data_IF_248307338861
#
_entry.id   IF_248307338861
#
_cell.length_a   1.000
_cell.length_b   1.000
_cell.length_c   1.000
_cell.angle_alpha   90.00
_cell.angle_beta   90.00
_cell.angle_gamma   90.00
#
_symmetry.space_group_name_H-M   'P 1'
#
loop_
_entity.id
_entity.type
_entity.pdbx_description
1 polymer ?
#
# COMPACT_ATOMS: atom_id res chain seq x y z
N UNK A 1 -7.84 -14.09 19.36
CA UNK A 1 -7.95 -12.27 18.87
C UNK A 1 -7.22 -11.94 17.73
N UNK A 2 -7.58 -11.47 16.64
CA UNK A 2 -6.83 -10.75 15.91
C UNK A 2 -5.97 -10.16 15.97
N UNK A 3 -4.78 -10.20 15.87
CA UNK A 3 -4.18 -8.93 15.53
C UNK A 3 -4.19 -7.69 14.96
N UNK A 4 -4.68 -6.72 15.25
CA UNK A 4 -5.19 -5.34 15.04
C UNK A 4 -4.56 -4.37 14.59
N UNK A 5 -2.83 -4.76 15.06
CA UNK A 5 -2.02 -3.76 15.20
C UNK A 5 -1.37 -3.91 13.46
N UNK A 6 -1.50 -4.46 12.59
CA UNK A 6 -1.25 -3.93 11.35
C UNK A 6 -2.13 -2.75 10.75
N UNK A 7 -3.22 -3.01 11.02
CA UNK A 7 -4.39 -1.99 10.23
C UNK A 7 -4.53 -0.82 11.11
N UNK A 8 -4.17 -0.91 12.90
CA UNK A 8 -4.09 0.56 13.53
C UNK A 8 -2.54 0.94 13.05
N UNK A 9 -1.47 0.29 12.72
CA UNK A 9 -0.19 0.90 12.31
C UNK A 9 -0.42 1.46 10.74
N UNK A 10 -1.08 0.92 10.05
CA UNK A 10 -1.50 1.88 8.98
C UNK A 10 -1.91 2.76 8.45
N UNK A 11 -3.62 2.58 9.54
CA UNK A 11 -4.04 3.96 9.40
C UNK A 11 -3.09 5.35 10.00
N UNK A 12 -2.24 4.84 11.16
CA UNK A 12 -1.55 5.88 11.77
C UNK A 12 -0.02 6.42 10.74
N UNK A 13 0.30 5.84 10.06
CA UNK A 13 1.24 6.13 8.64
C UNK A 13 0.25 6.93 7.96
N UNK A 14 -0.82 6.86 7.22
CA UNK A 14 -1.47 7.47 6.44
C UNK A 14 -1.97 8.69 6.86
N UNK A 15 -2.34 8.45 8.28
CA UNK A 15 -2.14 9.72 8.68
C UNK A 15 -1.22 11.20 8.67
N UNK A 16 0.15 10.68 9.14
CA UNK A 16 1.06 11.03 8.95
C UNK A 16 1.51 11.74 7.79
N UNK A 17 1.31 11.13 6.80
CA UNK A 17 1.62 11.36 5.82
C UNK A 17 0.76 12.51 4.98
N UNK A 18 -0.66 12.25 5.47
CA UNK A 18 -1.64 12.92 5.31
C UNK A 18 -1.14 14.67 5.91
N UNK A 19 -0.71 14.61 7.06
CA UNK A 19 -0.09 16.00 7.42
C UNK A 19 1.11 16.52 6.89
N UNK A 20 1.82 15.45 6.46
CA UNK A 20 2.99 15.81 5.73
C UNK A 20 2.55 16.77 4.66
N UNK A 21 1.37 16.16 3.52
CA UNK A 21 1.30 16.92 2.28
C UNK A 21 0.77 18.57 2.49
N UNK A 22 0.23 18.69 3.85
CA UNK A 22 -0.59 20.08 4.09
C UNK A 22 0.62 20.88 4.60
N UNK A 23 1.53 20.02 5.48
CA UNK A 23 2.80 21.23 5.70
C UNK A 23 3.97 21.50 4.61
N UNK A 24 4.27 20.50 3.99
CA UNK A 24 4.84 20.66 3.22
C UNK A 24 4.68 21.44 1.94
N UNK A 25 3.29 21.55 1.86
CA UNK A 25 2.52 22.47 0.70
C UNK A 25 2.52 23.83 1.30
N UNK A 26 2.38 23.96 2.35
CA UNK A 26 2.52 25.43 3.40
C UNK A 26 4.26 25.64 3.08
N UNK A 27 5.12 25.24 3.37
CA UNK A 27 6.56 25.35 2.96
C UNK A 27 7.27 25.91 2.21
N UNK A 28 6.49 24.89 0.48
CA UNK A 28 6.39 25.22 -0.44
C UNK A 28 5.95 26.63 -1.10
N UNK A 29 4.59 26.82 0.15
CA UNK A 29 4.19 28.42 -0.62
C UNK A 29 5.14 29.22 -0.09
N UNK A 30 5.74 29.19 1.18
CA UNK A 30 6.87 30.17 1.49
C UNK A 30 7.82 29.70 0.98
N UNK A 31 8.41 29.48 -0.59
CA UNK A 31 9.57 29.56 -1.29
C UNK A 31 10.56 28.24 -0.76
N UNK A 32 10.38 27.20 0.35
CA UNK A 32 11.46 26.28 0.77
C UNK A 32 11.46 25.19 -0.72
N UNK A 33 12.80 25.02 -0.71
CA UNK A 33 13.47 24.17 -1.93
C UNK A 33 13.30 23.06 -1.58
N UNK A 34 12.79 22.19 -2.74
CA UNK A 34 12.07 20.98 -2.57
C UNK A 34 13.17 19.69 -2.13
N UNK A 35 14.43 20.24 -2.43
CA UNK A 35 15.48 18.86 -2.83
C UNK A 35 16.16 19.45 -1.63
N UNK A 36 16.68 20.62 -0.67
CA UNK A 36 16.52 20.19 0.41
C UNK A 36 15.80 20.03 1.56
N UNK A 37 14.71 20.30 1.05
CA UNK A 37 13.99 19.79 2.14
C UNK A 37 14.29 18.20 2.43
N UNK A 38 14.40 17.59 0.72
CA UNK A 38 14.58 16.44 1.19
C UNK A 38 15.56 16.03 1.90
N UNK A 39 16.68 16.31 1.23
CA UNK A 39 18.31 16.22 2.47
C UNK A 39 17.76 16.04 3.49
N UNK A 40 17.22 17.41 4.27
CA UNK A 40 17.70 17.62 5.76
C UNK A 40 16.62 17.06 6.45
N UNK A 41 15.19 16.33 5.91
CA UNK A 41 14.27 15.24 6.17
C UNK A 41 15.42 13.85 6.75
N UNK A 42 16.18 13.76 5.17
CA UNK A 42 16.92 12.15 5.64
C UNK A 42 17.78 12.29 6.83
N UNK A 43 18.42 13.54 6.89
CA UNK A 43 19.49 14.25 7.48
C UNK A 43 19.19 13.88 9.06
N UNK A 44 18.08 14.77 9.66
CA UNK A 44 17.82 14.30 10.91
C UNK A 44 16.63 13.23 11.32
N UNK A 45 15.93 12.48 10.27
CA UNK A 45 15.74 11.05 10.30
C UNK A 45 16.81 10.11 10.98
N UNK A 46 18.13 10.29 10.08
CA UNK A 46 19.17 9.62 10.68
C UNK A 46 20.00 9.99 11.53
N UNK A 47 20.04 11.56 12.13
CA UNK A 47 20.61 11.79 13.40
C UNK A 47 19.68 11.14 14.57
N UNK A 48 18.14 11.04 14.16
CA UNK A 48 17.33 10.67 15.56
C UNK A 48 17.35 8.80 15.40
N UNK A 49 17.41 7.92 14.59
CA UNK A 49 16.71 6.87 14.46
C UNK A 49 18.57 6.28 14.51
N UNK A 50 19.62 5.68 13.88
CA UNK A 50 20.39 5.64 13.70
C UNK A 50 21.12 5.27 15.12
N UNK A 51 21.06 6.36 16.02
CA UNK A 51 21.51 5.89 17.68
C UNK A 51 20.80 5.38 18.09
N UNK A 52 19.52 5.44 17.95
CA UNK A 52 18.10 4.30 18.89
C UNK A 52 18.81 2.86 17.78
N UNK A 53 18.98 2.78 16.90
CA UNK A 53 18.59 1.63 16.24
C UNK A 53 20.68 0.99 16.62
N UNK A 54 21.49 1.86 16.62
CA UNK A 54 22.74 0.69 17.17
C UNK A 54 22.77 0.86 18.65
N UNK A 55 21.82 1.45 19.61
CA UNK A 55 21.73 1.24 20.93
C UNK A 55 20.94 0.17 21.43
N UNK A 56 19.63 -0.44 20.71
CA UNK A 56 19.06 -1.58 20.40
C UNK A 56 19.79 -2.72 19.79
N UNK A 57 19.74 -2.69 18.61
CA UNK A 57 19.89 -4.14 17.66
C UNK A 57 21.58 -4.27 17.69
N UNK A 58 22.42 -3.35 18.09
CA UNK A 58 23.85 -3.55 17.90
C UNK A 58 24.44 -4.76 18.02
N UNK A 59 23.87 -5.10 19.16
CA UNK A 59 24.17 -6.90 19.86
C UNK A 59 24.06 -7.77 19.15
N UNK A 60 22.80 -7.73 18.50
CA UNK A 60 21.86 -8.30 18.03
C UNK A 60 21.91 -8.88 16.71
N UNK A 61 22.11 -7.70 15.67
CA UNK A 61 22.69 -7.73 14.67
C UNK A 61 23.45 -8.41 13.55
N UNK A 62 23.07 -9.32 12.57
CA UNK A 62 24.26 -10.00 11.93
C UNK A 62 25.15 -9.17 11.72
N UNK A 63 26.36 -9.45 10.87
CA UNK A 63 27.64 -8.90 10.70
C UNK A 63 27.39 -8.45 9.21
N UNK A 64 27.48 -7.07 8.92
CA UNK A 64 27.62 -6.56 7.71
C UNK A 64 28.67 -6.96 6.65
N UNK A 65 28.32 -7.73 5.80
CA UNK A 65 28.81 -7.98 4.65
C UNK A 65 28.85 -7.02 3.79
N UNK A 66 29.86 -6.84 2.64
CA UNK A 66 30.08 -5.73 1.76
C UNK A 66 28.84 -5.88 0.61
N UNK A 67 28.69 -7.06 0.27
CA UNK A 67 27.41 -7.56 -0.59
C UNK A 67 26.24 -6.95 0.06
N UNK A 68 25.76 -7.21 1.32
CA UNK A 68 24.77 -6.50 2.12
C UNK A 68 24.57 -5.28 2.41
N UNK A 69 25.66 -4.22 2.05
CA UNK A 69 26.10 -2.68 2.55
C UNK A 69 25.30 -1.93 0.81
N UNK A 70 26.07 -2.91 -0.54
CA UNK A 70 25.87 -2.61 -1.36
C UNK A 70 24.27 -3.01 -1.76
N UNK A 71 23.59 -3.66 -1.28
CA UNK A 71 22.07 -4.09 -1.82
C UNK A 71 21.07 -2.53 -1.05
N UNK A 72 22.03 -2.23 0.43
CA UNK A 72 21.34 -1.57 1.30
C UNK A 72 20.89 0.08 0.46
N UNK A 73 22.26 -0.07 -0.04
CA UNK A 73 23.23 1.45 -0.86
C UNK A 73 21.86 1.63 -1.97
N UNK A 74 22.09 0.29 -3.02
CA UNK A 74 21.03 0.58 -4.01
C UNK A 74 19.41 0.63 -3.92
N UNK A 75 19.27 -0.21 -2.70
CA UNK A 75 17.98 -0.06 -1.89
C UNK A 75 16.94 1.04 -1.48
N UNK A 76 18.40 1.69 -0.92
CA UNK A 76 17.74 3.04 -0.49
C UNK A 76 17.71 4.07 -1.45
N UNK A 77 18.72 4.03 -2.93
CA UNK A 77 18.57 4.55 -3.74
C UNK A 77 17.54 4.73 -4.49
N UNK A 78 16.57 3.57 -4.96
CA UNK A 78 15.36 3.76 -5.51
C UNK A 78 14.04 3.90 -4.58
N UNK A 79 14.63 3.50 -3.01
CA UNK A 79 13.05 3.53 -2.06
C UNK A 79 13.09 4.34 -1.54
N UNK A 80 13.92 5.47 -1.14
CA UNK A 80 14.59 6.73 -0.33
C UNK A 80 14.77 7.63 -1.21
N UNK A 81 15.30 7.87 -1.75
CA UNK A 81 16.22 8.97 -2.64
C UNK A 81 15.55 9.36 -3.86
N UNK A 82 15.48 8.32 -4.99
CA UNK A 82 15.33 8.84 -6.46
C UNK A 82 13.71 9.16 -6.62
N UNK A 83 12.95 7.87 -5.61
CA UNK A 83 11.47 8.50 -5.91
C UNK A 83 11.18 9.89 -5.42
N UNK A 84 11.41 10.22 -4.19
CA UNK A 84 11.10 11.38 -3.89
C UNK A 84 11.86 12.42 -4.54
N UNK A 85 13.02 12.66 -4.91
CA UNK A 85 13.58 13.93 -5.87
C UNK A 85 12.98 13.68 -7.51
N UNK A 86 12.86 12.63 -7.99
CA UNK A 86 12.44 12.76 -9.41
C UNK A 86 10.29 12.93 -9.16
N UNK A 87 9.64 12.73 -7.79
CA UNK A 87 8.17 12.85 -7.66
C UNK A 87 8.25 15.13 -8.08
N UNK A 88 9.43 15.48 -7.34
CA UNK A 88 9.45 16.55 -7.48
C UNK A 88 9.72 17.42 -8.16
N UNK A 89 10.73 16.89 -9.42
CA UNK A 89 10.67 17.45 -10.68
C UNK A 89 9.62 16.68 -11.46
N UNK A 90 9.04 16.18 -11.36
CA UNK A 90 8.12 15.64 -11.93
C UNK A 90 6.65 16.66 -11.78
N UNK A 91 6.59 17.12 -10.52
CA UNK A 91 5.49 18.11 -9.91
C UNK A 91 5.69 19.29 -10.79
N UNK A 92 7.17 19.82 -11.06
CA UNK A 92 7.36 21.04 -11.91
C UNK A 92 6.34 20.97 -13.18
N UNK A 93 6.20 20.20 -13.81
CA UNK A 93 5.57 19.96 -15.17
C UNK A 93 4.16 19.75 -14.89
N UNK A 94 3.95 18.99 -13.89
CA UNK A 94 2.81 17.62 -14.07
C UNK A 94 1.95 18.13 -12.68
N UNK A 95 0.45 18.47 -12.61
CA UNK A 95 -0.25 18.94 -11.63
C UNK A 95 -0.26 17.74 -10.19
N UNK A 96 -0.38 18.86 -9.40
CA UNK A 96 -0.60 17.60 -7.98
C UNK A 96 -1.88 16.40 -8.33
N UNK A 97 -2.79 16.85 -8.75
CA UNK A 97 -4.12 16.36 -9.10
C UNK A 97 -3.60 14.89 -9.79
N UNK A 98 -2.58 14.83 -10.99
CA UNK A 98 -2.14 14.05 -12.24
C UNK A 98 -0.95 12.98 -11.03
N UNK A 99 -0.59 14.08 -10.43
CA UNK A 99 0.73 12.84 -9.35
C UNK A 99 0.16 11.86 -8.22
N UNK A 100 -0.93 12.42 -7.78
CA UNK A 100 -1.98 11.90 -7.00
C UNK A 100 -2.55 10.25 -7.27
N UNK A 101 -2.96 10.92 -9.06
CA UNK A 101 -3.59 9.85 -9.49
C UNK A 101 -2.55 8.34 -10.39
N UNK A 102 -1.10 9.16 -10.28
CA UNK A 102 -0.28 7.74 -10.32
C UNK A 102 0.21 7.09 -9.42
N UNK A 103 0.28 7.73 -8.01
CA UNK A 103 1.08 7.17 -7.28
C UNK A 103 -0.17 6.12 -6.55
N UNK A 104 -1.91 6.40 -6.76
CA UNK A 104 -2.39 5.33 -6.74
C UNK A 104 -3.11 3.68 -7.81
N UNK A 105 -1.38 4.18 -8.04
CA UNK A 105 -1.22 2.87 -9.50
C UNK A 105 -0.50 1.85 -8.54
N UNK A 106 0.01 2.21 -7.44
CA UNK A 106 1.23 1.72 -6.74
C UNK A 106 0.63 0.37 -5.91
N UNK A 107 -1.23 -0.22 -5.85
CA UNK A 107 -1.33 -1.18 -5.72
C UNK A 107 -0.94 -2.19 -6.45
N UNK A 108 -1.36 -1.74 -7.51
CA UNK A 108 -1.69 -2.41 -9.16
C UNK A 108 -0.09 -3.03 -9.43
N UNK A 109 1.05 -2.07 -9.61
CA UNK A 109 1.96 -2.17 -9.64
C UNK A 109 2.63 -2.71 -8.54
N UNK A 110 2.89 -3.00 -7.50
CA UNK A 110 3.23 -3.48 -6.15
C UNK A 110 2.52 -5.26 -6.20
N UNK A 111 1.28 -5.49 -7.22
CA UNK A 111 0.59 -6.89 -7.14
C UNK A 111 1.45 -7.21 -7.99
N UNK A 112 1.30 -6.62 -9.34
CA UNK A 112 1.93 -7.11 -10.01
C UNK A 112 3.36 -7.88 -10.30
N UNK A 113 4.49 -6.61 -9.47
CA UNK A 113 5.53 -7.42 -9.24
C UNK A 113 5.81 -8.51 -8.18
N UNK A 114 5.01 -8.57 -6.91
CA UNK A 114 4.95 -9.83 -6.26
C UNK A 114 5.04 -10.49 -6.88
N UNK A 115 3.51 -10.86 -8.08
CA UNK A 115 3.46 -12.04 -8.96
C UNK A 115 4.53 -12.39 -9.52
N UNK A 116 5.31 -11.54 -10.22
CA UNK A 116 6.60 -11.63 -11.09
C UNK A 116 7.42 -12.47 -10.45
N UNK A 117 7.09 -11.91 -9.02
CA UNK A 117 8.63 -12.66 -7.96
C UNK A 117 8.23 -14.14 -7.40
N UNK A 118 6.98 -14.59 -7.86
CA UNK A 118 6.12 -15.58 -7.48
C UNK A 118 6.31 -15.33 -5.35
N UNK A 119 6.12 -13.96 -5.08
CA UNK A 119 5.71 -13.86 -3.67
C UNK A 119 4.22 -13.99 -3.51
N UNK A 120 3.35 -14.25 -4.66
CA UNK A 120 2.14 -14.26 -4.54
C UNK A 120 1.45 -15.25 -6.00
N UNK A 121 0.71 -15.91 -5.70
CA UNK A 121 0.41 -17.53 -6.47
C UNK A 121 -0.90 -16.45 -7.46
N UNK A 122 -1.01 -16.71 -8.51
CA UNK A 122 -2.00 -16.74 -9.04
C UNK A 122 -2.61 -17.56 -9.73
N UNK A 123 -3.62 -18.28 -9.03
CA UNK A 123 -4.68 -19.44 -9.68
C UNK A 123 -5.32 -19.07 -10.35
N UNK A 124 -5.02 -18.94 -12.11
CA UNK A 124 -5.72 -18.34 -13.11
C UNK A 124 -7.29 -18.88 -13.48
N UNK A 125 -6.94 -20.38 -12.91
CA UNK A 125 -8.19 -20.70 -13.52
C UNK A 125 -9.64 -20.29 -12.87
N UNK A 126 -9.60 -19.27 -12.16
CA UNK A 126 -11.20 -18.77 -12.20
C UNK A 126 -11.05 -17.34 -12.45
N UNK A 127 -12.63 -16.31 -12.41
CA UNK A 127 -13.04 -15.51 -12.49
C UNK A 127 -11.73 -14.43 -11.88
N UNK A 128 -11.18 -14.98 -11.16
CA UNK A 128 -9.88 -13.60 -10.44
C UNK A 128 -9.02 -13.16 -11.24
N UNK A 129 -8.57 -13.58 -12.21
CA UNK A 129 -7.70 -12.88 -13.25
C UNK A 129 -8.08 -11.88 -14.09
N UNK A 130 -9.51 -12.06 -14.60
CA UNK A 130 -10.45 -10.91 -15.22
C UNK A 130 -10.67 -10.16 -14.33
N UNK A 131 -11.05 -10.20 -13.18
CA UNK A 131 -11.50 -8.59 -12.10
C UNK A 131 -10.12 -7.86 -12.41
N UNK A 132 -8.80 -8.42 -12.01
CA UNK A 132 -7.66 -7.87 -11.58
C UNK A 132 -7.10 -7.19 -12.76
N UNK A 133 -7.37 -7.67 -14.20
CA UNK A 133 -7.10 -7.46 -15.71
C UNK A 133 -8.05 -6.16 -15.66
N UNK A 134 -9.32 -6.36 -15.56
CA UNK A 134 -10.53 -5.26 -15.32
C UNK A 134 -10.42 -3.89 -14.66
N UNK A 135 -9.61 -3.93 -13.26
CA UNK A 135 -9.01 -2.96 -12.49
C UNK A 135 -7.78 -2.30 -13.41
N UNK A 136 -6.87 -2.81 -14.26
CA UNK A 136 -5.66 -2.27 -14.57
C UNK A 136 -6.10 -1.39 -16.01
N UNK A 137 -7.45 -2.29 -16.49
CA UNK A 137 -7.68 -1.69 -17.79
C UNK A 137 -9.01 -0.55 -17.77
N UNK A 138 -9.57 -0.61 -16.31
CA UNK A 138 -10.06 0.91 -15.70
C UNK A 138 -9.09 1.46 -15.57
N UNK A 139 -8.21 1.47 -14.94
CA UNK A 139 -7.24 2.49 -14.72
C UNK A 139 -6.40 3.15 -15.24
N UNK A 140 -6.15 2.53 -16.98
CA UNK A 140 -5.65 2.75 -18.26
C UNK A 140 -7.19 3.09 -18.32
N UNK A 141 -7.94 3.12 -18.44
CA UNK A 141 -9.31 3.99 -19.30
C UNK A 141 -9.24 5.28 -18.53
N UNK A 142 -9.30 5.15 -16.98
CA UNK A 142 -9.28 6.38 -16.19
C UNK A 142 -8.20 6.97 -16.30
N UNK A 143 -6.88 7.06 -16.87
CA UNK A 143 -6.03 7.68 -17.18
C UNK A 143 -6.12 8.47 -18.67
N UNK A 144 -6.93 7.58 -19.75
CA UNK A 144 -7.20 8.07 -20.82
C UNK A 144 -8.56 8.76 -20.61
N UNK A 145 -9.60 8.83 -19.77
CA UNK A 145 -10.48 9.72 -19.27
C UNK A 145 -10.72 10.50 -18.52
N UNK A 146 -9.52 10.82 -17.78
CA UNK A 146 -8.82 12.30 -17.03
C UNK A 146 -8.20 12.88 -17.86
N UNK A 147 -7.25 12.40 -19.41
CA UNK A 147 -6.81 13.58 -20.13
C UNK A 147 -7.82 13.89 -20.94
N UNK A 148 -8.48 13.38 -20.92
CA UNK A 148 -9.66 14.15 -22.09
C UNK A 148 -10.39 14.91 -21.39
N UNK A 149 -11.10 14.85 -19.81
CA UNK A 149 -12.11 15.81 -19.69
C UNK A 149 -11.26 16.64 -18.30
N UNK A 150 -10.61 17.39 -18.55
CA UNK A 150 -10.39 18.41 -17.96
C UNK A 150 -10.03 19.69 -19.23
N UNK A 151 -10.86 19.72 -20.18
CA UNK A 151 -10.54 20.66 -21.22
C UNK A 151 -11.26 20.76 -22.49
N UNK A 152 -12.51 20.38 -22.03
CA UNK A 152 -13.85 20.91 -22.77
C UNK A 152 -14.29 22.04 -21.53
N UNK A 153 -14.12 22.87 -21.96
CA UNK A 153 -14.89 24.36 -21.24
C UNK A 153 -15.78 24.47 -20.47
N UNK A 154 -16.75 23.90 -20.16
CA UNK A 154 -17.73 23.87 -19.27
C UNK A 154 -17.38 24.55 -17.98
N UNK A 155 -17.22 25.82 -17.69
CA UNK A 155 -17.77 26.76 -16.52
C UNK A 155 -19.28 26.47 -16.48
N UNK A 156 -19.80 25.54 -15.34
CA UNK A 156 -21.13 25.86 -15.08
C UNK A 156 -21.22 27.25 -14.83
N UNK A 157 -21.80 27.62 -15.51
CA UNK A 157 -22.34 29.31 -15.45
C UNK A 157 -23.19 29.30 -14.00
N UNK A 158 -23.10 29.12 -12.93
CA UNK A 158 -24.04 29.67 -12.02
C UNK A 158 -23.68 31.05 -12.02
N UNK A 159 -24.27 32.31 -12.35
CA UNK A 159 -24.36 33.61 -11.86
C UNK A 159 -24.23 33.95 -10.39
N UNK A 160 -23.50 33.66 -10.33
CA UNK A 160 -23.12 34.63 -8.51
C UNK A 160 -21.74 35.86 -8.52
N UNK A 161 -22.38 37.03 -8.83
CA UNK A 161 -20.92 37.68 -8.67
C UNK A 161 -20.10 38.32 -7.54
N UNK A 162 -19.25 37.43 -7.25
CA UNK A 162 -18.11 38.71 -6.28
C UNK A 162 -17.31 37.14 -5.92
N UNK A 163 -15.88 38.00 -6.07
CA UNK A 163 -14.98 36.87 -5.85
C UNK A 163 -13.76 37.03 -7.14
N UNK A 164 -13.41 38.17 -7.54
CA UNK A 164 -12.32 38.44 -8.54
C UNK A 164 -10.91 38.05 -8.26
N UNK A 165 -10.46 37.02 -7.87
CA UNK A 165 -9.28 36.41 -7.80
C UNK A 165 -8.90 35.48 -8.53
N UNK A 166 -8.20 36.00 -10.24
CA UNK A 166 -8.20 34.96 -10.85
C UNK A 166 -5.77 34.23 -10.56
N UNK A 167 -6.34 33.10 -10.06
CA UNK A 167 -5.28 31.83 -10.52
C UNK A 167 -4.57 32.03 -11.26
N UNK A 168 -3.49 32.31 -11.84
CA UNK A 168 -2.88 32.12 -13.37
C UNK A 168 -2.94 30.51 -13.06
N UNK A 169 -3.56 29.66 -14.18
CA UNK A 169 -3.27 28.42 -14.59
C UNK A 169 -2.42 28.76 -15.59
N UNK A 170 -0.76 28.51 -15.05
CA UNK A 170 0.11 28.31 -15.78
C UNK A 170 0.33 27.58 -16.92
N UNK A 171 0.25 27.78 -18.41
CA UNK A 171 -0.12 26.64 -19.44
C UNK A 171 1.49 26.66 -19.81
N UNK A 172 1.59 25.19 -19.37
CA UNK A 172 2.50 24.56 -19.88
C UNK A 172 2.64 24.22 -21.06
N UNK A 173 3.07 24.48 -21.96
CA UNK A 173 3.59 23.03 -23.18
C UNK A 173 3.56 21.79 -23.20
N UNK A 174 2.54 21.48 -24.54
CA UNK A 174 1.80 19.87 -24.17
C UNK A 174 2.97 19.28 -24.12
N UNK A 175 4.37 19.32 -24.45
CA UNK A 175 5.45 18.09 -24.14
C UNK A 175 5.84 18.13 -22.55
N UNK A 176 5.67 19.27 -22.21
CA UNK A 176 6.08 19.60 -21.01
C UNK A 176 5.44 18.92 -19.66
N UNK A 177 4.45 18.54 -19.89
CA UNK A 177 3.38 18.05 -18.76
C UNK A 177 3.61 16.22 -18.93
N UNK A 178 3.88 15.85 -19.99
CA UNK A 178 3.76 14.31 -20.57
C UNK A 178 5.14 13.62 -19.91
N UNK A 179 6.15 14.97 -19.85
CA UNK A 179 7.36 14.59 -19.03
C UNK A 179 7.10 14.64 -17.60
N UNK A 180 6.23 15.35 -16.78
CA UNK A 180 6.14 15.24 -15.60
C UNK A 180 5.30 14.22 -15.04
N UNK A 181 4.33 13.90 -15.77
CA UNK A 181 3.41 12.18 -15.72
C UNK A 181 4.69 10.96 -16.27
N UNK A 182 5.12 11.36 -17.13
CA UNK A 182 6.97 10.05 -16.66
C UNK A 182 7.21 10.49 -15.67
N UNK A 183 7.35 10.79 -15.24
CA UNK A 183 8.75 11.07 -14.10
C UNK A 183 8.17 10.76 -13.08
N UNK A 184 7.00 10.99 -12.91
CA UNK A 184 5.76 10.71 -12.08
C UNK A 184 5.83 8.98 -11.75
N UNK A 185 5.34 8.53 -12.79
CA UNK A 185 5.38 7.12 -12.94
C UNK A 185 6.48 6.51 -12.50
N UNK A 186 8.15 6.70 -13.13
CA UNK A 186 8.98 6.05 -12.83
C UNK A 186 9.21 6.65 -11.25
N UNK A 187 9.10 7.50 -10.95
CA UNK A 187 9.15 7.44 -8.88
C UNK A 187 7.97 6.50 -8.21
N UNK A 188 7.01 6.31 -8.91
CA UNK A 188 5.98 5.15 -8.29
C UNK A 188 6.59 3.63 -8.70
N UNK A 189 6.90 3.30 -9.97
CA UNK A 189 7.67 1.92 -10.47
C UNK A 189 8.55 1.77 -9.55
N UNK A 190 9.73 3.57 -8.70
CA UNK A 190 10.89 3.03 -8.27
C UNK A 190 10.29 2.92 -6.64
N UNK A 191 9.50 3.04 -6.16
CA UNK A 191 8.69 2.78 -4.78
C UNK A 191 8.19 1.42 -4.55
N UNK A 192 7.57 1.16 -5.81
CA UNK A 192 6.64 -0.28 -5.70
C UNK A 192 7.83 -1.46 -5.59
N UNK A 193 8.88 -1.01 -6.28
CA UNK A 193 10.34 -1.95 -6.42
C UNK A 193 10.43 -2.04 -4.78
N UNK A 194 11.16 -0.88 -4.62
CA UNK A 194 11.43 -0.97 -2.96
C UNK A 194 10.48 -1.29 -1.91
N UNK A 195 9.19 -1.23 -2.33
CA UNK A 195 8.56 -2.00 -1.36
C UNK A 195 8.26 -3.59 -1.23
N UNK A 196 8.61 -4.01 -2.26
CA UNK A 196 8.18 -5.25 -3.31
C UNK A 196 9.90 -5.96 -2.42
N UNK A 197 10.79 -5.17 -2.91
CA UNK A 197 12.10 -6.32 -2.85
C UNK A 197 12.40 -6.38 -1.11
N UNK A 198 11.90 -5.04 -0.52
CA UNK A 198 12.30 -4.80 1.34
C UNK A 198 11.89 -6.53 1.90
N UNK A 199 10.99 -7.13 1.24
CA UNK A 199 10.64 -8.58 2.54
C UNK A 199 11.80 -9.38 1.98
N UNK A 200 12.46 -9.83 0.77
CA UNK A 200 13.72 -10.37 0.70
C UNK A 200 15.22 -10.09 1.07
N UNK A 201 14.43 -8.72 1.25
CA UNK A 201 16.27 -7.84 2.08
C UNK A 201 15.79 -8.25 3.66
N UNK A 202 14.37 -8.44 4.11
CA UNK A 202 14.35 -8.34 5.36
C UNK A 202 15.05 -9.86 5.68
N UNK A 203 14.88 -11.19 4.94
CA UNK A 203 15.52 -12.31 5.15
C UNK A 203 16.98 -12.30 5.16
N UNK A 204 17.58 -11.93 4.31
CA UNK A 204 18.97 -11.63 4.40
C UNK A 204 19.37 -10.50 5.38
N UNK A 205 18.57 -9.60 5.66
CA UNK A 205 19.36 -8.43 7.02
C UNK A 205 17.61 -8.44 7.95
N UNK A 206 17.59 -9.52 8.82
CA UNK A 206 16.53 -9.66 9.68
C UNK A 206 16.43 -7.98 10.70
N UNK A 207 17.29 -7.58 11.21
CA UNK A 207 17.43 -6.40 11.47
C UNK A 207 16.85 -5.20 11.19
N UNK A 208 15.16 -5.10 11.19
CA UNK A 208 14.33 -4.01 10.99
C UNK A 208 14.67 -2.53 10.86
N UNK A 209 15.04 -2.18 12.51
CA UNK A 209 15.34 -0.88 13.03
C UNK A 209 16.79 -0.28 12.25
N UNK A 210 17.58 -1.45 12.42
CA UNK A 210 19.32 -1.12 11.81
C UNK A 210 18.65 -0.92 10.18
N UNK A 211 18.25 -1.81 9.39
CA UNK A 211 17.95 -1.90 8.02
C UNK A 211 17.43 -0.33 8.00
N UNK A 212 16.20 0.11 8.29
CA UNK A 212 15.53 1.01 8.27
C UNK A 212 17.09 2.59 8.45
N UNK A 213 17.62 2.39 9.74
CA UNK A 213 18.65 3.63 9.83
C UNK A 213 19.58 3.46 8.96
N UNK A 214 19.91 2.59 8.35
CA UNK A 214 21.41 2.36 7.47
C UNK A 214 20.58 2.85 5.74
N UNK A 215 19.63 2.42 5.40
CA UNK A 215 18.86 3.31 4.22
C UNK A 215 18.61 4.28 4.33
N UNK A 216 18.21 4.54 5.33
CA UNK A 216 18.22 6.35 5.86
C UNK A 216 19.28 7.11 5.63
N UNK A 217 20.63 6.77 5.94
CA UNK A 217 21.89 7.19 5.98
C UNK A 217 22.58 7.28 4.47
N UNK A 218 22.09 5.87 3.79
CA UNK A 218 22.30 6.10 2.56
C UNK A 218 21.81 7.01 1.90
N UNK A 219 20.36 6.98 2.31
CA UNK A 219 19.74 7.84 1.46
C UNK A 219 19.49 9.45 1.52
N UNK A 220 20.48 9.95 2.98
CA UNK A 220 20.96 11.51 3.49
C UNK A 220 21.89 11.43 2.06
N UNK A 221 23.33 10.84 2.06
CA UNK A 221 24.04 10.60 1.82
C UNK A 221 23.94 11.03 -0.39
N UNK A 222 22.96 10.45 -0.94
CA UNK A 222 22.34 9.99 -1.88
C UNK A 222 21.50 11.61 -2.18
N UNK A 223 20.48 12.34 -1.42
CA UNK A 223 20.13 13.26 -1.31
C UNK A 223 20.94 14.91 -1.70
N UNK A 224 21.63 14.16 -0.52
CA UNK A 224 22.68 15.29 -0.58
C UNK A 224 23.26 15.85 -1.83
N UNK A 225 23.98 14.82 -2.42
CA UNK A 225 24.37 14.90 -3.71
C UNK A 225 23.87 15.50 -5.16
N UNK A 226 22.17 14.99 -4.59
CA UNK A 226 21.29 15.12 -5.62
C UNK A 226 20.83 16.84 -5.10
N UNK A 227 20.44 16.60 -3.99
CA UNK A 227 20.52 19.06 -3.71
C UNK A 227 21.47 19.33 -4.31
N UNK A 228 22.98 19.13 -3.94
CA UNK A 228 24.06 19.93 -4.37
C UNK A 228 23.68 20.23 -5.88
N UNK A 229 23.27 19.14 -6.63
CA UNK A 229 23.50 19.26 -8.08
C UNK A 229 22.26 20.09 -8.62
N UNK A 230 21.47 20.49 -7.89
CA UNK A 230 20.14 20.97 -8.61
C UNK A 230 19.60 22.13 -7.88
N UNK A 231 20.15 22.27 -6.59
CA UNK A 231 20.13 23.42 -5.26
C UNK A 231 21.61 24.28 -5.56
N UNK A 232 22.18 24.71 -6.55
CA UNK A 232 23.17 25.09 -6.70
C UNK A 232 23.36 26.53 -5.71
N UNK A 233 22.44 27.04 -5.46
CA UNK A 233 21.99 28.17 -4.51
C UNK A 233 22.35 28.13 -3.47
N UNK A 234 23.63 28.68 -2.62
CA UNK A 234 23.68 28.21 -1.05
C UNK A 234 22.65 29.01 -0.07
N UNK A 235 22.37 30.42 -0.35
CA UNK A 235 21.12 30.79 -0.31
C UNK A 235 20.21 30.45 0.41
N UNK A 236 19.74 28.89 -0.26
CA UNK A 236 18.36 28.19 -0.07
C UNK A 236 18.49 27.45 0.51
N UNK A 237 19.73 26.78 1.18
CA UNK A 237 20.14 25.75 1.94
C UNK A 237 20.43 26.26 3.14
N UNK A 238 20.26 27.61 4.14
CA UNK A 238 19.97 28.55 4.81
C UNK A 238 18.73 27.89 6.00
N UNK A 239 18.79 27.47 6.76
CA UNK A 239 17.45 27.24 7.56
C UNK A 239 16.79 28.32 8.43
N UNK A 240 15.99 29.20 7.81
CA UNK A 240 15.30 29.88 8.51
C UNK A 240 14.23 29.30 9.89
N UNK A 241 14.02 30.34 10.58
CA UNK A 241 12.82 29.69 12.34
C UNK A 241 11.32 29.85 11.24
N UNK A 242 11.38 29.37 10.22
CA UNK A 242 9.48 29.77 10.00
C UNK A 242 9.29 28.54 9.90
N UNK A 243 7.61 27.80 8.65
CA UNK A 243 6.93 26.72 8.27
C UNK A 243 7.89 25.80 7.53
N UNK A 244 8.61 26.27 6.55
CA UNK A 244 9.51 25.52 6.19
C UNK A 244 10.38 24.78 7.52
N UNK A 245 11.19 25.05 8.09
CA UNK A 245 11.93 24.64 9.28
C UNK A 245 11.14 23.28 9.81
N UNK A 246 9.70 23.92 10.32
CA UNK A 246 8.88 22.77 11.00
C UNK A 246 8.61 22.01 10.34
N UNK A 247 8.40 22.20 9.29
CA UNK A 247 7.67 20.66 7.71
C UNK A 247 8.72 19.95 8.25
N UNK A 248 10.25 20.77 7.70
CA UNK A 248 11.81 19.73 7.64
C UNK A 248 11.66 18.96 9.14
N UNK A 249 11.56 19.27 10.02
CA UNK A 249 11.95 18.97 11.38
C UNK A 249 10.26 17.66 11.16
N UNK A 250 9.18 18.24 10.88
CA UNK A 250 8.40 16.79 10.77
C UNK A 250 7.97 15.29 9.63
N UNK A 251 8.68 16.00 9.11
CA UNK A 251 9.47 15.10 7.49
C UNK A 251 10.31 13.91 8.48
N UNK A 252 11.26 14.85 8.99
CA UNK A 252 12.74 13.71 9.47
C UNK A 252 12.58 13.24 10.25
N UNK A 253 11.38 13.36 11.65
CA UNK A 253 11.29 12.54 12.76
C UNK A 253 9.71 11.90 12.42
N UNK A 254 8.82 12.55 12.37
CA UNK A 254 7.60 11.30 11.67
C UNK A 254 7.35 10.73 10.62
N UNK A 255 8.25 11.02 9.95
CA UNK A 255 7.87 10.70 8.30
C UNK A 255 8.85 9.79 7.97
N UNK A 256 9.99 10.53 8.08
CA UNK A 256 11.55 9.63 7.48
C UNK A 256 11.85 8.50 8.53
N UNK A 257 11.56 9.34 9.54
CA UNK A 257 12.31 8.02 10.58
C UNK A 257 11.28 7.02 10.93
N UNK A 258 10.38 7.33 12.03
CA UNK A 258 8.96 6.72 12.36
C UNK A 258 8.24 5.90 11.40
N UNK A 259 7.73 6.64 10.23
CA UNK A 259 6.68 6.08 9.50
C UNK A 259 8.00 5.24 8.81
N UNK A 260 8.68 5.09 8.04
CA UNK A 260 10.02 4.56 6.83
C UNK A 260 9.84 3.34 8.20
N UNK A 261 10.28 3.13 9.03
CA UNK A 261 10.48 1.89 9.91
C UNK A 261 9.11 1.21 10.10
N UNK A 262 8.06 2.04 10.45
CA UNK A 262 6.73 1.18 10.66
C UNK A 262 5.89 0.65 8.85
N UNK A 263 6.67 0.82 8.18
CA UNK A 263 6.45 0.57 6.65
C UNK A 263 7.28 -0.77 6.74
N UNK A 264 8.69 -0.77 6.75
CA UNK A 264 9.14 -2.41 6.70
C UNK A 264 8.91 -3.22 7.76
N UNK A 265 8.09 -2.84 8.93
CA UNK A 265 7.90 -3.40 9.84
C UNK A 265 6.46 -4.19 9.56
N UNK A 266 5.10 -3.65 9.16
CA UNK A 266 4.54 -3.66 8.16
C UNK A 266 4.63 -5.22 6.57
N UNK A 267 5.63 -4.70 6.60
CA UNK A 267 5.87 -5.23 5.38
C UNK A 267 6.21 -6.85 5.57
N UNK A 268 7.36 -6.42 6.45
CA UNK A 268 7.49 -8.04 6.96
C UNK A 268 6.69 -8.48 8.09
N UNK A 269 5.56 -8.04 8.28
CA UNK A 269 4.28 -9.30 9.06
C UNK A 269 3.17 -9.25 8.24
N UNK A 270 2.84 -8.47 7.18
CA UNK A 270 1.52 -8.73 6.39
C UNK A 270 1.90 -8.54 4.90
N UNK A 271 2.80 -8.23 4.52
CA UNK A 271 3.71 -8.40 3.01
C UNK A 271 3.31 -7.13 2.39
N UNK A 272 3.77 -7.11 1.07
CA UNK A 272 4.38 -5.77 0.70
C UNK A 272 2.88 -5.10 -0.33
N UNK A 273 2.38 -5.93 -0.71
CA UNK A 273 0.78 -5.62 -1.26
C UNK A 273 -0.46 -5.06 -0.24
N UNK A 274 -0.23 -5.67 1.06
CA UNK A 274 -0.82 -5.05 2.17
C UNK A 274 -0.58 -3.74 2.22
N UNK A 275 0.45 -3.69 2.41
CA UNK A 275 0.88 -1.96 2.95
C UNK A 275 0.37 -0.89 1.80
N UNK A 276 1.04 -1.56 0.14
CA UNK A 276 0.36 -0.73 -1.04
C UNK A 276 -1.19 -0.62 -0.80
N UNK A 277 -2.17 -1.53 -0.57
CA UNK A 277 -3.30 -1.20 -0.32
C UNK A 277 -3.98 -0.33 0.55
N UNK A 278 -3.06 0.10 1.60
CA UNK A 278 -3.16 1.43 2.25
C UNK A 278 -3.00 2.60 1.88
N UNK A 279 -2.48 2.99 0.64
CA UNK A 279 -1.66 3.69 0.19
C UNK A 279 -2.78 5.56 0.16
N UNK A 280 -4.47 4.91 -1.12
CA UNK A 280 -5.47 5.38 -1.13
C UNK A 280 -6.15 5.95 0.14
N UNK A 281 -5.75 5.57 1.20
CA UNK A 281 -5.86 6.09 2.47
C UNK A 281 -5.50 7.70 2.86
N UNK A 282 -4.18 7.82 2.73
CA UNK A 282 -3.37 8.84 2.49
C UNK A 282 -4.47 10.22 1.69
N UNK A 283 -4.40 10.02 0.75
CA UNK A 283 -5.46 10.86 0.16
C UNK A 283 -6.78 11.40 0.51
N UNK A 284 -7.87 10.40 1.15
CA UNK A 284 -9.33 10.80 1.85
C UNK A 284 -8.03 11.46 3.33
N UNK A 285 -7.30 10.88 3.98
CA UNK A 285 -7.15 11.44 5.07
C UNK A 285 -7.02 12.62 5.21
N UNK A 286 -5.68 13.21 3.95
CA UNK A 286 -5.37 14.50 3.12
C UNK A 286 -6.23 15.39 2.67
N UNK A 287 -7.91 15.03 2.40
CA UNK A 287 -8.21 15.79 1.91
C UNK A 287 -9.47 16.17 3.38
N UNK A 288 -9.55 15.25 4.20
CA UNK A 288 -10.72 15.71 5.23
C UNK A 288 -9.66 16.38 5.97
N UNK A 289 -8.11 16.50 6.34
CA UNK A 289 -7.59 17.44 6.88
C UNK A 289 -7.44 19.03 6.45
N UNK A 290 -7.28 18.76 4.53
CA UNK A 290 -7.30 19.98 4.19
C UNK A 290 -8.63 20.89 4.52
N UNK A 291 -9.91 20.23 4.81
CA UNK A 291 -10.89 20.49 4.73
C UNK A 291 -10.99 21.04 6.17
N UNK A 292 -10.76 20.56 7.10
CA UNK A 292 -11.24 21.00 8.59
C UNK A 292 -9.92 22.11 8.73
N UNK A 293 -8.87 22.45 7.88
CA UNK A 293 -7.82 23.73 8.24
C UNK A 293 -8.70 24.95 7.63
N UNK A 294 -9.94 24.35 6.52
CA UNK A 294 -10.63 25.65 5.57
C UNK A 294 -9.77 26.04 4.48
N UNK A 295 -8.73 24.93 3.90
CA UNK A 295 -7.52 25.07 2.73
C UNK A 295 -8.75 25.06 1.23
N UNK A 296 -8.67 25.85 0.42
CA UNK A 296 -9.30 25.44 -0.97
C UNK A 296 -9.06 24.17 -1.81
N UNK A 297 -9.71 23.51 -1.33
CA UNK A 297 -9.34 21.72 -2.16
C UNK A 297 -10.02 21.88 -3.40
N UNK A 298 -9.52 21.80 -4.43
CA UNK A 298 -9.66 21.61 -6.03
C UNK A 298 -10.70 20.79 -6.42
N UNK A 299 -11.56 20.93 -6.52
CA UNK A 299 -12.73 20.02 -7.07
C UNK A 299 -11.80 18.66 -8.31
N UNK A 300 -10.99 18.94 -8.56
CA UNK A 300 -10.50 17.82 -9.17
C UNK A 300 -9.27 16.60 -8.28
N UNK A 301 -9.04 17.63 -7.16
CA UNK A 301 -8.48 16.58 -6.18
C UNK A 301 -9.70 15.53 -5.20
N UNK A 302 -10.75 16.21 -4.91
CA UNK A 302 -12.22 15.74 -4.79
C UNK A 302 -12.67 14.44 -5.64
N UNK A 303 -12.83 14.68 -6.80
CA UNK A 303 -13.00 13.46 -7.76
C UNK A 303 -11.80 12.62 -7.90
N UNK A 304 -10.71 12.68 -7.58
CA UNK A 304 -9.39 11.72 -7.85
C UNK A 304 -9.96 10.98 -6.31
N UNK A 305 -9.97 11.58 -5.29
CA UNK A 305 -10.63 11.32 -3.86
C UNK A 305 -11.42 10.05 -4.04
N UNK A 306 -12.60 10.57 -4.86
CA UNK A 306 -14.37 9.74 -4.65
C UNK A 306 -13.76 8.31 -5.41
N UNK A 307 -12.95 8.73 -6.64
CA UNK A 307 -13.29 7.77 -7.66
C UNK A 307 -12.17 6.44 -7.15
N UNK A 308 -11.34 7.30 -6.29
CA UNK A 308 -9.90 5.87 -5.85
C UNK A 308 -10.51 5.03 -4.62
N UNK A 309 -11.14 5.99 -3.41
CA UNK A 309 -12.09 5.09 -3.37
C UNK A 309 -12.82 4.18 -3.64
N UNK A 310 -13.99 4.72 -4.67
CA UNK A 310 -14.70 3.35 -5.39
C UNK A 310 -13.83 2.33 -5.96
N UNK A 311 -12.84 2.47 -6.32
CA UNK A 311 -11.94 1.67 -6.98
C UNK A 311 -11.04 0.92 -5.75
N UNK A 312 -10.78 1.06 -4.80
CA UNK A 312 -10.14 0.16 -3.61
C UNK A 312 -11.22 -0.63 -2.69
N UNK A 313 -12.32 0.16 -3.29
CA UNK A 313 -13.78 -0.56 -2.40
C UNK A 313 -14.14 -1.98 -3.45
N UNK A 314 -14.29 -1.70 -4.32
CA UNK A 314 -14.15 -2.69 -5.37
C UNK A 314 -13.19 -3.86 -5.24
N UNK A 315 -11.78 -3.08 -5.23
CA UNK A 315 -10.91 -4.58 -4.83
C UNK A 315 -10.94 -5.18 -3.65
N UNK A 316 -11.24 -4.51 -2.58
CA UNK A 316 -12.16 -5.07 -1.49
C UNK A 316 -12.99 -6.21 -1.57
N UNK A 317 -13.96 -5.56 -2.20
CA UNK A 317 -15.45 -6.27 -2.31
C UNK A 317 -14.98 -7.45 -3.18
N UNK A 318 -14.30 -7.62 -4.00
CA UNK A 318 -13.61 -8.69 -5.28
C UNK A 318 -13.12 -9.79 -4.12
N UNK A 319 -11.96 -9.42 -3.27
CA UNK A 319 -11.25 -10.14 -1.63
C UNK A 319 -12.70 -10.73 -0.98
N UNK A 320 -12.70 -10.25 -0.58
CA UNK A 320 -14.44 -10.21 0.33
C UNK A 320 -15.22 -11.66 -0.18
N UNK A 321 -16.16 -11.30 -1.21
CA UNK A 321 -16.27 -12.73 -2.14
C UNK A 321 -15.47 -13.62 -2.64
N UNK A 322 -14.20 -13.41 -2.64
CA UNK A 322 -13.92 -14.97 -2.98
C UNK A 322 -13.36 -15.42 -1.65
N UNK A 323 -13.36 -15.18 -0.06
CA UNK A 323 -13.53 -15.32 0.96
C UNK A 323 -14.37 -16.22 1.21
N UNK A 324 -15.49 -15.53 0.81
CA UNK A 324 -16.97 -16.28 1.31
C UNK A 324 -17.50 -17.24 0.18
N UNK A 325 -16.72 -17.18 -1.11
CA UNK A 325 -16.93 -18.17 -2.11
C UNK A 325 -15.88 -19.51 -1.62
N UNK A 326 -14.96 -18.94 -1.11
CA UNK A 326 -13.84 -20.46 -0.42
C UNK A 326 -14.84 -21.42 0.48
N UNK A 327 -15.06 -20.46 1.66
CA UNK A 327 -15.74 -20.94 2.56
C UNK A 327 -17.59 -21.70 2.54
N UNK A 328 -17.67 -21.43 0.83
CA UNK A 328 -19.26 -22.23 0.50
C UNK A 328 -18.43 -23.50 -0.08
N UNK A 329 -17.21 -23.51 -0.35
CA UNK A 329 -16.56 -24.53 -0.91
C UNK A 329 -16.42 -25.58 -0.22
N UNK A 330 -15.66 -24.88 0.90
CA UNK A 330 -15.12 -25.86 2.11
C UNK A 330 -16.53 -26.61 2.90
N UNK A 331 -17.64 -26.35 2.72
CA UNK A 331 -18.63 -26.39 3.70
C UNK A 331 -19.32 -27.27 2.61
N UNK A 332 -19.11 -27.30 1.40
CA UNK A 332 -19.89 -28.16 0.38
C UNK A 332 -19.24 -29.24 -0.07
N UNK A 333 -17.83 -29.45 0.42
CA UNK A 333 -17.48 -30.52 0.34
C UNK A 333 -16.95 -31.67 1.15
N UNK A 334 -17.83 -30.77 2.39
CA UNK A 334 -17.88 -32.28 3.67
C UNK A 334 -19.32 -32.53 3.33
N UNK A 335 -20.35 -31.50 2.45
CA UNK A 335 -21.72 -31.89 2.68
C UNK A 335 -22.14 -32.90 1.14
N UNK A 336 -21.17 -32.86 0.31
CA UNK A 336 -20.62 -33.96 -0.59
C UNK A 336 -20.10 -34.67 -0.01
N UNK A 337 -18.83 -35.05 0.19
CA UNK A 337 -17.97 -35.97 1.07
C UNK A 337 -18.99 -37.08 2.20
N UNK A 338 -20.39 -36.15 2.91
CA UNK A 338 -21.10 -37.11 3.99
C UNK A 338 -22.26 -37.57 2.70
N UNK A 339 -22.59 -36.98 1.85
CA UNK A 339 -23.33 -37.41 0.51
C UNK A 339 -23.01 -38.66 -0.04
N UNK A 340 -22.06 -39.01 -0.60
CA UNK A 340 -21.00 -39.90 -1.32
C UNK A 340 -20.72 -40.84 -0.48
N UNK A 341 -20.58 -40.79 1.04
CA UNK A 341 -20.24 -41.96 2.18
C UNK A 341 -22.11 -42.96 2.56
N UNK A 342 -22.90 -42.18 2.26
CA UNK A 342 -24.21 -42.59 2.55
C UNK A 342 -24.90 -43.26 1.36
N UNK A 343 -24.05 -43.11 -0.20
CA UNK A 343 -24.42 -43.73 -1.17
C UNK A 343 -23.95 -45.13 -1.90
N UNK A 344 -22.65 -44.96 -1.51
CA UNK A 344 -21.99 -46.02 -1.29
C UNK A 344 -22.03 -47.42 -0.01
N UNK A 345 -22.75 -47.39 0.56
CA UNK A 345 -23.52 -48.10 1.81
C UNK A 345 -24.95 -48.17 1.44
N UNK A 346 -25.44 -48.45 0.19
CA UNK A 346 -26.70 -48.91 -0.09
C UNK A 346 -26.92 -49.84 -1.09
N UNK A 347 -25.15 -50.39 -1.89
CA UNK A 347 -25.23 -50.94 -2.96
C UNK A 347 -25.04 -52.09 -2.54
N UNK A 348 -25.48 -53.00 -2.11
CA UNK A 348 -25.19 -54.43 -1.84
C UNK A 348 -26.29 -55.61 -2.65
N UNK A 349 -26.06 -56.28 -3.39
CA UNK A 349 -26.93 -56.92 -4.57
C UNK A 349 -27.78 -57.82 -3.99
N UNK A 350 -29.06 -58.02 -4.95
CA UNK A 350 -30.16 -58.51 -4.62
C UNK A 350 -30.11 -60.07 -5.01
N UNK A 351 -29.77 -61.23 -3.99
CA UNK A 351 -30.02 -62.77 -4.88
C UNK A 351 -31.32 -63.22 -5.04
N UNK A 352 -31.42 -63.29 -6.36
CA UNK A 352 -32.36 -64.19 -6.97
C UNK A 352 -32.01 -65.64 -6.56
N UNK A 353 -33.68 -66.14 -5.86
CA UNK A 353 -33.95 -67.38 -6.28
C UNK A 353 -34.60 -68.16 -4.88
N UNK A 354 -35.83 -68.37 -5.57
CA UNK A 354 -37.14 -69.54 -5.24
C UNK A 354 -37.20 -69.71 -4.02
N UNK A 355 -38.84 -69.86 -3.70
CA UNK A 355 -39.56 -70.45 -2.67
C UNK A 355 -39.12 -71.84 -2.43
N UNK A 356 -39.22 -72.55 -1.28
CA UNK A 356 -39.67 -73.72 -0.54
C UNK A 356 -39.85 -73.39 0.83
N UNK A 357 -41.12 -73.23 1.42
CA UNK A 357 -42.26 -73.97 2.12
C UNK A 357 -41.13 -74.47 3.18
N UNK A 358 -41.91 -74.02 4.48
CA UNK A 358 -42.78 -73.98 5.84
C UNK A 358 -41.98 -74.92 6.67
N UNK A 359 -42.36 -74.85 8.09
CA UNK A 359 -42.70 -74.15 9.27
C UNK A 359 -42.40 -74.05 10.55
N UNK A 360 -41.97 -72.77 11.53
CA UNK A 360 -42.85 -73.10 12.97
C UNK A 360 -41.75 -73.98 14.36
N UNK A 361 -41.67 -72.83 15.24
CA UNK A 361 -42.40 -71.87 15.82
C UNK A 361 -41.57 -71.73 17.18
N UNK A 362 -41.70 -69.79 18.12
CA UNK A 362 -42.22 -69.88 19.27
C UNK A 362 -41.03 -70.12 20.23
N UNK A 363 -40.94 -68.81 21.04
CA UNK A 363 -41.61 -68.14 22.06
C UNK A 363 -40.52 -68.08 23.33
N UNK A 364 -41.06 -67.11 24.28
CA UNK A 364 -40.91 -66.58 25.55
C UNK A 364 -39.50 -65.89 25.97
N UNK A 365 -39.67 -64.83 25.66
CA UNK A 365 -39.91 -63.71 27.72
C UNK A 365 -39.42 -64.80 28.45
N UNK A 366 -39.07 -64.05 29.51
CA UNK A 366 -37.89 -62.43 30.08
C UNK A 366 -37.28 -62.73 31.02
N UNK A 367 -36.75 -62.04 31.49
CA UNK A 367 -36.15 -62.00 33.02
C UNK A 367 -35.10 -61.99 33.62
N UNK A 368 -34.40 -61.07 34.58
CA UNK A 368 -33.89 -60.85 35.73
C UNK A 368 -32.62 -59.92 35.92
N UNK A 369 -32.54 -59.13 36.16
CA UNK A 369 -31.93 -58.56 37.49
C UNK A 369 -30.33 -58.31 37.90
N UNK A 370 -30.07 -57.43 38.64
CA UNK A 370 -28.77 -57.67 40.02
C UNK A 370 -27.58 -57.02 39.02
N UNK A 371 -27.77 -55.52 39.74
CA UNK A 371 -26.67 -54.59 40.93
C UNK A 371 -25.06 -54.93 40.52
N UNK A 372 -24.54 -53.85 41.27
CA UNK A 372 -23.02 -53.76 41.93
C UNK A 372 -21.79 -53.60 41.31
N UNK A 373 -21.55 -52.43 41.34
CA UNK A 373 -20.38 -51.95 41.86
C UNK A 373 -19.10 -51.92 42.15
N UNK A 374 -17.80 -51.29 41.75
CA UNK A 374 -16.77 -51.23 42.58
C UNK A 374 -15.79 -52.09 41.95
N UNK A 375 -14.21 -51.62 41.42
CA UNK A 375 -13.11 -51.18 41.80
C UNK A 375 -13.08 -49.83 41.05
#
# INVERSE_FOLDING_TARGET
MGNTAPYVVSFLLRFIYGVMHILTKAAFNQGTSTYVLNFYRHAIATMFLLPIAFAIERKTAPQMSYKVCLKLFVHALYGMSAPFNISCVGLKYASAASASAVINLLPVLTFILALLLGMESLQLKRFHGIMKVSGIVSLCGWCYCTNVIPRTGAQICCPLPLFHHASQVDTHPSRSWILGILLQSLATVLFALWTVFQGPLLEEYPSILLNTSLQLVFATVQSFFMALVMERDFSRWKLSLDVGLVAIVYCGVFVSALVNYLQIWVIGRCGPVFLSMTVPLTLVITVILSLLIGEPVSLGSVISGALMVGGLYNVLWGKRIEQVALCKQGGGREHAACFDLEEQESGAPVPSTQDSIKPVPDSKDPNETVSSKRC
#
